data_IF_445730954321
#
_entry.id   IF_445730954321
#
_cell.length_a   1.000
_cell.length_b   1.000
_cell.length_c   1.000
_cell.angle_alpha   90.00
_cell.angle_beta   90.00
_cell.angle_gamma   90.00
#
_symmetry.space_group_name_H-M   'P 1'
#
loop_
_entity.id
_entity.type
_entity.pdbx_description
1 polymer ?
#
# COMPACT_ATOMS: atom_id res chain seq x y z
N UNK A 1 2.19 -21.76 11.92
CA UNK A 1 2.62 -22.83 10.29
C UNK A 1 4.41 -22.47 10.12
N UNK A 2 5.03 -23.43 9.68
CA UNK A 2 6.35 -23.17 9.84
C UNK A 2 6.74 -22.27 8.54
N UNK A 3 7.96 -21.00 8.75
CA UNK A 3 8.22 -20.48 8.03
C UNK A 3 8.10 -20.52 6.68
N UNK A 4 9.19 -21.98 6.76
CA UNK A 4 9.30 -22.23 5.26
C UNK A 4 8.09 -23.15 4.58
N UNK A 5 7.06 -23.12 5.33
CA UNK A 5 5.57 -23.53 4.93
C UNK A 5 4.87 -22.50 4.29
N UNK A 6 4.60 -21.86 5.19
CA UNK A 6 4.19 -20.26 4.62
C UNK A 6 4.91 -19.52 3.60
N UNK A 7 6.75 -19.45 2.97
CA UNK A 7 7.41 -18.77 2.12
C UNK A 7 6.75 -19.72 0.85
N UNK A 8 7.37 -21.09 1.00
CA UNK A 8 6.57 -21.56 -0.21
C UNK A 8 5.29 -21.30 -0.40
N UNK A 9 4.25 -21.58 0.68
CA UNK A 9 2.37 -21.34 0.14
C UNK A 9 2.45 -20.29 -0.76
N UNK A 10 3.15 -18.99 -0.23
CA UNK A 10 2.91 -17.30 -1.02
C UNK A 10 3.54 -17.09 -2.29
N UNK A 11 4.95 -18.32 -2.19
CA UNK A 11 5.45 -18.10 -3.41
C UNK A 11 4.84 -19.41 -4.97
N UNK A 12 4.26 -19.93 -4.36
CA UNK A 12 3.12 -20.85 -5.20
C UNK A 12 2.19 -20.09 -5.95
N UNK A 13 1.49 -18.51 -4.79
CA UNK A 13 0.94 -17.82 -5.23
C UNK A 13 1.20 -16.59 -6.05
N UNK A 14 2.78 -16.79 -6.52
CA UNK A 14 3.53 -15.25 -7.43
C UNK A 14 3.01 -15.90 -8.97
N UNK A 15 2.75 -14.35 -9.82
CA UNK A 15 2.45 -14.98 -10.71
C UNK A 15 3.70 -15.42 -11.35
N UNK A 16 3.42 -15.80 -12.73
CA UNK A 16 4.74 -16.37 -13.35
C UNK A 16 6.04 -15.75 -14.04
N UNK A 17 5.31 -14.65 -13.78
CA UNK A 17 6.73 -13.49 -14.72
C UNK A 17 7.13 -13.06 -13.28
N UNK A 18 6.75 -12.87 -12.21
CA UNK A 18 7.74 -12.54 -11.39
C UNK A 18 8.07 -14.08 -10.17
N UNK A 19 7.92 -15.24 -10.42
CA UNK A 19 8.53 -16.41 -10.16
C UNK A 19 10.16 -16.22 -10.31
N UNK A 20 10.55 -16.36 -8.87
CA UNK A 20 12.13 -16.28 -8.78
C UNK A 20 13.00 -14.37 -8.70
N UNK A 21 12.07 -13.94 -9.16
CA UNK A 21 12.18 -12.27 -8.88
C UNK A 21 12.04 -11.78 -7.78
N UNK A 22 10.64 -12.36 -7.41
CA UNK A 22 10.43 -11.59 -5.83
C UNK A 22 10.72 -12.48 -4.71
N UNK A 23 11.08 -12.13 -4.15
CA UNK A 23 11.50 -13.15 -2.57
C UNK A 23 10.70 -12.70 -1.06
N UNK A 24 10.05 -13.46 -0.37
CA UNK A 24 10.41 -13.09 0.76
C UNK A 24 11.13 -14.29 1.81
N UNK A 25 11.74 -13.44 2.81
CA UNK A 25 13.02 -13.59 3.71
C UNK A 25 12.05 -12.60 4.97
N UNK A 26 12.12 -13.75 6.64
CA UNK A 26 11.98 -13.09 7.81
C UNK A 26 13.41 -13.26 8.31
N UNK A 27 13.40 -12.44 8.92
CA UNK A 27 14.44 -12.49 10.00
C UNK A 27 14.20 -12.98 11.43
N UNK A 28 12.84 -13.07 11.78
CA UNK A 28 12.52 -13.90 13.02
C UNK A 28 13.45 -14.94 13.93
N UNK A 29 14.38 -14.54 14.26
CA UNK A 29 15.09 -15.64 15.28
C UNK A 29 14.42 -16.25 16.15
N UNK A 30 14.17 -17.46 16.36
CA UNK A 30 12.98 -17.94 17.43
C UNK A 30 12.92 -17.05 18.79
N UNK A 31 14.13 -16.81 19.07
CA UNK A 31 14.98 -16.34 20.43
C UNK A 31 14.32 -14.94 20.70
N UNK A 32 14.35 -14.19 20.17
CA UNK A 32 14.15 -12.20 20.35
C UNK A 32 12.42 -12.47 19.88
N UNK A 33 11.99 -11.92 21.01
CA UNK A 33 9.98 -11.63 21.19
C UNK A 33 10.04 -10.59 20.20
N UNK A 34 10.88 -9.47 20.30
CA UNK A 34 10.78 -8.27 19.43
C UNK A 34 11.06 -7.97 18.18
N UNK A 35 11.89 -9.22 17.55
CA UNK A 35 11.98 -9.30 16.73
C UNK A 35 11.17 -10.65 15.74
N UNK A 36 9.88 -11.15 15.96
CA UNK A 36 8.88 -12.06 15.77
C UNK A 36 8.35 -11.20 14.83
N UNK A 37 7.90 -11.48 13.48
CA UNK A 37 7.47 -10.87 12.46
C UNK A 37 7.87 -9.83 11.22
N UNK A 38 9.34 -9.28 11.61
CA UNK A 38 9.96 -8.85 10.38
C UNK A 38 9.77 -10.09 9.05
N UNK A 39 9.59 -8.68 8.08
CA UNK A 39 9.92 -9.74 6.72
C UNK A 39 10.10 -8.22 5.40
N UNK A 40 11.36 -9.33 4.84
CA UNK A 40 11.67 -8.65 3.76
C UNK A 40 11.08 -8.95 3.05
N UNK A 41 10.81 -7.78 1.82
CA UNK A 41 10.28 -8.51 0.40
C UNK A 41 11.93 -7.91 -0.97
N UNK A 42 11.84 -8.58 -1.39
CA UNK A 42 13.08 -7.95 -2.18
C UNK A 42 12.64 -8.67 -3.73
N UNK A 43 12.80 -8.43 -4.57
CA UNK A 43 12.57 -7.99 -5.95
C UNK A 43 14.02 -7.86 -7.07
N UNK A 44 14.74 -8.36 -7.70
CA UNK A 44 15.62 -8.86 -8.50
C UNK A 44 16.63 -9.34 -7.41
N UNK A 45 16.69 -9.57 -6.48
CA UNK A 45 17.58 -9.78 -4.97
C UNK A 45 17.95 -8.35 -4.58
N UNK A 46 17.59 -7.48 -5.00
CA UNK A 46 17.56 -6.02 -3.94
C UNK A 46 16.65 -6.10 -3.14
N UNK A 47 16.82 -6.04 -1.85
CA UNK A 47 15.78 -5.14 -0.63
C UNK A 47 14.83 -4.41 -1.17
N UNK A 48 13.69 -4.70 -1.44
CA UNK A 48 12.47 -3.06 -1.72
C UNK A 48 11.53 -3.00 -0.34
N UNK A 49 11.55 -3.93 0.58
CA UNK A 49 10.36 -3.25 1.43
C UNK A 49 11.24 -4.35 2.98
N UNK A 50 11.29 -3.22 3.50
CA UNK A 50 11.52 -3.83 5.18
C UNK A 50 10.56 -3.29 5.99
N UNK A 51 9.88 -4.06 6.46
CA UNK A 51 8.95 -3.52 7.35
C UNK A 51 9.11 -2.45 8.45
N UNK A 52 10.34 -2.97 8.87
CA UNK A 52 11.38 -1.81 10.37
C UNK A 52 11.82 -0.81 10.17
N UNK A 53 12.45 -0.40 8.50
CA UNK A 53 13.57 0.02 8.29
C UNK A 53 13.19 0.62 7.15
N UNK A 54 13.34 2.22 7.33
CA UNK A 54 12.64 2.97 6.16
C UNK A 54 13.72 3.57 5.32
N UNK A 55 15.09 3.04 4.88
CA UNK A 55 15.73 3.11 4.67
C UNK A 55 15.70 2.81 3.27
N UNK A 56 14.98 2.05 2.95
CA UNK A 56 14.93 1.48 1.58
C UNK A 56 14.81 2.97 0.14
N UNK A 57 14.87 2.36 -0.75
CA UNK A 57 14.88 3.55 -2.13
C UNK A 57 13.30 4.22 -1.81
N UNK A 58 12.78 3.50 -1.25
CA UNK A 58 11.47 4.12 -1.53
C UNK A 58 10.58 4.89 -0.74
N UNK A 59 9.83 6.00 -1.30
CA UNK A 59 9.99 7.38 -0.23
C UNK A 59 8.45 6.68 0.77
N UNK A 60 9.35 7.47 2.08
CA UNK A 60 8.73 7.22 3.13
C UNK A 60 8.22 8.54 3.96
N UNK A 61 6.74 8.68 4.03
CA UNK A 61 6.58 10.38 4.93
C UNK A 61 6.75 9.89 6.38
N UNK A 62 7.55 11.26 6.89
CA UNK A 62 7.26 11.08 8.45
C UNK A 62 5.88 12.16 9.33
N UNK A 63 5.66 12.71 8.09
CA UNK A 63 4.62 14.08 8.45
C UNK A 63 3.82 14.41 7.59
N UNK A 64 2.62 14.55 8.28
CA UNK A 64 0.93 15.51 6.84
C UNK A 64 1.89 15.90 6.26
N UNK A 65 2.60 16.78 6.42
CA UNK A 65 3.15 18.29 6.06
C UNK A 65 3.66 17.58 4.37
N UNK A 66 4.65 16.45 4.71
CA UNK A 66 5.12 16.10 3.64
C UNK A 66 4.61 15.42 2.67
N UNK A 67 3.37 14.84 2.90
CA UNK A 67 2.29 14.36 2.05
C UNK A 67 1.17 15.57 1.30
N UNK A 68 1.41 16.51 1.81
CA UNK A 68 0.42 18.08 2.00
C UNK A 68 1.70 18.56 0.76
N UNK A 69 2.26 19.25 1.14
CA UNK A 69 3.65 19.44 -0.12
C UNK A 69 4.29 18.80 -1.14
N UNK A 70 3.74 17.41 -1.31
CA UNK A 70 4.02 16.52 -2.40
C UNK A 70 3.37 16.72 -3.78
N UNK A 71 3.91 17.32 -4.42
CA UNK A 71 3.83 17.63 -6.23
C UNK A 71 3.43 16.54 -6.83
N UNK A 72 3.41 15.24 -6.77
CA UNK A 72 3.48 14.42 -7.23
C UNK A 72 2.01 13.48 -6.91
N UNK A 73 1.56 14.11 -5.68
CA UNK A 73 0.58 13.68 -4.98
C UNK A 73 -0.81 14.08 -5.73
N UNK A 74 -1.54 13.73 -6.41
CA UNK A 74 -2.40 14.37 -7.43
C UNK A 74 -3.58 14.02 -7.19
N UNK A 75 -4.49 14.39 -5.70
CA UNK A 75 -5.92 13.68 -5.26
C UNK A 75 -7.45 14.17 -6.52
N UNK A 76 -7.78 13.35 -6.96
CA UNK A 76 -8.96 14.00 -7.70
C UNK A 76 -9.82 15.16 -7.19
N UNK A 77 -10.62 15.93 -7.05
CA UNK A 77 -11.62 15.93 -6.21
C UNK A 77 -12.91 15.90 -6.91
N UNK A 78 -14.40 14.96 -6.40
CA UNK A 78 -15.47 15.38 -7.10
C UNK A 78 -16.59 16.30 -6.65
N UNK A 79 -17.26 16.92 -7.47
CA UNK A 79 -18.06 17.87 -7.44
C UNK A 79 -18.84 17.41 -6.21
N UNK A 80 -19.33 16.46 -5.52
CA UNK A 80 -19.98 15.74 -4.47
C UNK A 80 -19.30 16.36 -2.98
N UNK A 81 -17.79 16.51 -3.06
CA UNK A 81 -16.44 17.23 -2.32
C UNK A 81 -16.91 18.79 -1.94
N UNK A 82 -17.07 19.52 -3.08
CA UNK A 82 -17.23 20.76 -3.29
C UNK A 82 -18.33 20.84 -2.63
N UNK A 83 -19.71 20.13 -2.82
CA UNK A 83 -21.16 20.46 -2.30
C UNK A 83 -21.31 20.39 -1.20
N UNK A 84 -20.10 19.33 -0.47
CA UNK A 84 -20.44 18.72 0.84
C UNK A 84 -19.95 20.29 1.38
N UNK A 85 -18.36 20.98 1.04
CA UNK A 85 -17.91 22.19 1.51
C UNK A 85 -19.30 23.36 1.75
N UNK A 86 -19.67 23.30 0.57
CA UNK A 86 -20.42 24.42 0.37
C UNK A 86 -21.85 24.57 1.27
N UNK A 87 -22.60 23.12 1.56
CA UNK A 87 -23.24 23.34 2.24
C UNK A 87 -22.96 23.32 4.19
N UNK A 88 -21.77 22.94 4.38
CA UNK A 88 -20.76 23.34 5.48
C UNK A 88 -20.67 25.18 5.50
N UNK A 89 -20.52 25.35 4.77
CA UNK A 89 -20.07 26.67 4.80
C UNK A 89 -21.17 27.67 4.69
N UNK A 90 -22.46 27.22 4.77
CA UNK A 90 -23.37 28.28 4.33
C UNK A 90 -23.22 28.85 3.34
N UNK A 91 -22.70 28.68 1.77
CA UNK A 91 -23.12 29.13 1.23
C UNK A 91 -22.39 30.68 1.36
N UNK A 92 -21.81 31.09 2.51
CA UNK A 92 -20.57 32.17 2.17
C UNK A 92 -19.23 32.65 1.28
N UNK A 93 -18.98 31.12 1.05
CA UNK A 93 -17.52 30.98 0.02
C UNK A 93 -17.45 30.96 -1.07
N UNK A 94 -16.83 32.09 -1.81
CA UNK A 94 -16.97 31.71 -3.19
C UNK A 94 -16.39 30.60 -3.80
N UNK A 95 -17.06 30.07 -4.85
CA UNK A 95 -16.37 29.07 -6.26
C UNK A 95 -15.32 28.09 -6.09
N UNK A 96 -14.50 29.40 -6.05
CA UNK A 96 -12.69 29.10 -6.20
C UNK A 96 -11.90 28.51 -5.16
N UNK A 97 -12.97 29.07 -3.16
CA UNK A 97 -12.43 29.50 -2.61
C UNK A 97 -13.17 27.92 -1.83
N UNK A 98 -13.89 27.11 -2.27
CA UNK A 98 -14.60 26.07 -2.20
C UNK A 98 -13.97 24.89 -2.39
N UNK A 99 -13.34 25.06 -3.81
CA UNK A 99 -12.49 24.11 -4.37
C UNK A 99 -11.22 23.82 -3.66
N UNK A 100 -10.33 25.17 -3.03
CA UNK A 100 -9.35 24.67 -2.75
C UNK A 100 -10.00 23.92 -1.14
N UNK A 101 -10.47 24.36 -0.23
CA UNK A 101 -10.82 23.62 1.45
C UNK A 101 -11.42 22.40 0.91
N UNK A 102 -12.01 21.94 0.00
CA UNK A 102 -12.44 20.39 -0.30
C UNK A 102 -11.09 19.78 -0.58
N UNK A 103 -10.43 20.44 -1.61
CA UNK A 103 -8.98 19.76 -1.68
C UNK A 103 -8.20 20.05 -0.41
N UNK A 104 -7.84 20.29 0.54
CA UNK A 104 -7.36 20.48 1.97
C UNK A 104 -7.79 19.79 2.80
N UNK A 105 -9.63 19.46 2.64
CA UNK A 105 -9.70 18.63 3.31
C UNK A 105 -9.34 17.19 2.89
N UNK A 106 -9.54 16.65 2.36
CA UNK A 106 -9.21 15.42 1.29
C UNK A 106 -8.01 15.00 1.23
N UNK A 107 -7.28 15.96 0.99
CA UNK A 107 -5.39 15.47 1.28
C UNK A 107 -4.90 15.60 2.92
N UNK A 108 -5.98 16.22 4.04
CA UNK A 108 -5.29 15.94 5.13
C UNK A 108 -5.94 14.18 5.43
N UNK A 109 -7.37 14.12 5.00
CA UNK A 109 -7.47 12.54 5.19
C UNK A 109 -6.69 11.53 4.45
N UNK A 110 -6.38 11.92 2.97
CA UNK A 110 -5.70 11.02 2.53
C UNK A 110 -4.42 10.72 3.47
N UNK A 111 -3.61 12.25 4.04
CA UNK A 111 -2.05 12.03 4.45
C UNK A 111 -2.41 11.16 6.10
N UNK A 112 -3.67 11.50 6.59
CA UNK A 112 -3.73 10.80 8.00
C UNK A 112 -3.69 9.36 7.47
N UNK A 113 -5.02 9.05 6.77
CA UNK A 113 -4.65 7.59 6.51
C UNK A 113 -3.55 6.55 5.98
N UNK A 114 -2.59 7.75 4.99
CA UNK A 114 -1.71 6.67 4.57
C UNK A 114 -0.76 6.97 5.78
N UNK A 115 -0.02 8.00 6.92
CA UNK A 115 0.78 7.47 7.73
C UNK A 115 0.17 6.78 8.76
N UNK A 116 -1.18 6.50 9.15
CA UNK A 116 -1.85 5.32 10.22
C UNK A 116 -1.48 4.04 9.00
N UNK A 117 -1.30 3.52 7.72
CA UNK A 117 -0.94 2.64 6.93
C UNK A 117 0.38 1.89 7.29
N UNK A 118 1.19 3.47 7.17
CA UNK A 118 2.92 2.92 7.58
C UNK A 118 3.33 3.03 9.03
N UNK A 119 2.46 3.61 9.88
CA UNK A 119 2.48 2.96 11.04
C UNK A 119 2.05 1.48 11.44
N UNK A 120 1.12 0.86 10.73
CA UNK A 120 0.52 -0.13 11.20
C UNK A 120 1.55 -1.02 10.54
N UNK A 121 1.95 -1.23 9.54
CA UNK A 121 2.95 -1.69 8.93
C UNK A 121 4.25 -1.80 9.70
N UNK A 122 5.11 -0.98 10.24
CA UNK A 122 6.13 -0.86 11.57
C UNK A 122 6.02 -1.76 12.71
N UNK A 123 4.60 -1.65 13.02
CA UNK A 123 4.36 -2.49 13.98
C UNK A 123 3.53 -3.75 13.95
N UNK A 124 3.27 -4.05 12.31
CA UNK A 124 2.74 -5.23 12.14
C UNK A 124 3.45 -6.85 12.11
N UNK A 125 2.94 -7.75 12.46
CA UNK A 125 3.82 -9.19 11.64
C UNK A 125 3.18 -9.83 10.68
N UNK A 126 4.40 -10.13 9.91
CA UNK A 126 4.10 -10.45 8.46
C UNK A 126 3.12 -11.96 8.08
N UNK A 127 3.66 -12.74 9.47
CA UNK A 127 3.23 -14.24 9.53
C UNK A 127 1.91 -14.31 9.53
N UNK A 128 1.41 -12.81 10.45
CA UNK A 128 0.22 -12.82 10.86
C UNK A 128 -0.72 -12.25 9.61
N UNK A 129 -0.12 -11.32 8.94
CA UNK A 129 -0.77 -10.56 7.44
C UNK A 129 -0.84 -11.82 6.42
N UNK A 130 0.36 -13.06 6.50
CA UNK A 130 0.33 -13.63 5.24
C UNK A 130 -1.10 -14.83 5.35
N UNK A 131 -1.07 -14.71 6.82
CA UNK A 131 -2.03 -16.15 6.72
C UNK A 131 -3.30 -15.45 6.78
N UNK A 132 -3.93 -14.11 7.10
CA UNK A 132 -5.30 -13.40 6.96
C UNK A 132 -5.28 -13.18 5.15
N UNK A 133 -4.16 -12.77 4.36
CA UNK A 133 -4.24 -13.32 3.15
C UNK A 133 -4.61 -15.09 2.21
N UNK A 134 -4.11 -15.69 2.67
CA UNK A 134 -4.17 -16.98 2.13
C UNK A 134 -5.47 -16.93 2.72
N UNK A 135 -6.17 -16.66 3.86
CA UNK A 135 -7.64 -17.04 4.22
C UNK A 135 -8.28 -16.14 3.34
N UNK A 136 -8.30 -14.97 3.09
CA UNK A 136 -9.28 -13.70 2.50
C UNK A 136 -9.49 -14.06 0.92
N UNK A 137 -10.04 -12.65 0.46
CA UNK A 137 -10.39 -12.93 -1.16
C UNK A 137 -9.06 -12.02 -1.32
N UNK A 138 -9.56 -11.76 -2.52
CA UNK A 138 -8.04 -10.79 -3.27
C UNK A 138 -8.66 -9.51 -3.32
N UNK A 139 -10.08 -9.79 -3.96
CA UNK A 139 -10.70 -8.31 -3.53
C UNK A 139 -10.81 -7.54 -1.67
N UNK A 140 -11.04 -8.32 -1.02
CA UNK A 140 -10.61 -7.83 0.41
C UNK A 140 -9.22 -7.14 0.68
N UNK A 141 -7.94 -7.95 0.26
CA UNK A 141 -6.83 -7.53 0.14
C UNK A 141 -6.49 -6.48 -0.92
N UNK A 142 -6.97 -6.30 -2.12
CA UNK A 142 -6.67 -5.01 -2.67
C UNK A 142 -7.14 -3.83 -2.51
N UNK A 143 -8.61 -3.72 -1.49
CA UNK A 143 -9.24 -2.89 -1.04
C UNK A 143 -8.74 -2.69 0.18
N UNK A 144 -8.07 -3.65 0.43
CA UNK A 144 -7.74 -2.82 2.18
C UNK A 144 -6.81 -2.08 2.06
N UNK A 145 -6.38 -1.28 3.77
CA UNK A 145 -5.65 -0.57 3.79
C UNK A 145 -4.64 -0.82 4.62
N UNK A 146 -4.22 -2.29 4.69
CA UNK A 146 -2.67 -3.12 4.58
C UNK A 146 -2.21 -2.53 3.78
N UNK A 147 -1.22 -1.68 3.38
CA UNK A 147 0.21 -2.37 2.88
C UNK A 147 0.40 -3.62 2.46
N UNK A 148 0.30 -4.15 3.19
CA UNK A 148 1.18 -5.50 2.99
C UNK A 148 0.40 -6.27 2.53
N UNK A 149 -0.87 -6.45 2.51
CA UNK A 149 -2.24 -7.11 2.26
C UNK A 149 -2.05 -6.62 0.58
N UNK A 150 -2.01 -5.30 0.20
CA UNK A 150 -1.97 -4.86 -0.99
C UNK A 150 -0.88 -5.25 -1.83
N UNK A 151 0.71 -5.43 -1.17
CA UNK A 151 1.44 -5.50 -2.01
C UNK A 151 1.19 -7.39 -2.26
N UNK A 152 1.09 -8.37 -1.57
CA UNK A 152 0.81 -9.70 -1.64
C UNK A 152 -0.35 -9.45 -2.96
N UNK A 153 -1.20 -9.19 -2.66
CA UNK A 153 -2.36 -9.73 -3.75
C UNK A 153 -2.14 -8.99 -5.08
N UNK A 154 -0.96 -7.75 -5.33
CA UNK A 154 -0.69 -7.36 -6.58
C UNK A 154 0.18 -8.56 -7.15
N UNK A 155 1.26 -9.25 -6.44
CA UNK A 155 2.18 -9.74 -6.76
C UNK A 155 1.16 -10.92 -7.15
N UNK A 156 0.04 -11.42 -6.68
CA UNK A 156 -0.97 -12.78 -7.31
C UNK A 156 -1.27 -13.16 -8.42
N UNK A 157 -1.38 -14.51 -8.59
CA UNK A 157 -1.41 -14.87 -9.89
C UNK A 157 -2.97 -14.78 -10.20
N UNK A 158 -4.01 -14.83 -9.71
CA UNK A 158 -5.07 -14.83 -9.51
C UNK A 158 -5.68 -13.63 -9.94
N UNK A 159 -4.48 -12.43 -9.58
CA UNK A 159 -4.76 -10.86 -10.23
C UNK A 159 -4.36 -11.00 -11.94
N UNK A 160 -5.28 -10.74 -12.30
CA UNK A 160 -5.12 -11.24 -14.11
C UNK A 160 -4.95 -9.42 -14.53
N UNK A 161 -4.76 -9.81 -15.83
CA UNK A 161 -4.04 -8.30 -16.85
C UNK A 161 -5.75 -7.12 -16.83
N UNK A 162 -6.53 -7.71 -16.95
CA UNK A 162 -7.80 -6.75 -17.34
C UNK A 162 -7.85 -5.98 -15.73
N UNK A 163 -7.49 -6.67 -14.32
CA UNK A 163 -7.87 -6.08 -13.30
C UNK A 163 -6.63 -5.19 -12.88
N UNK A 164 -5.34 -5.56 -12.99
CA UNK A 164 -4.34 -4.86 -12.97
C UNK A 164 -4.41 -3.28 -13.98
N UNK A 165 -5.05 -3.36 -14.96
CA UNK A 165 -5.31 -2.23 -15.96
C UNK A 165 -6.27 -0.74 -15.06
N UNK A 166 -7.22 -2.40 -14.99
CA UNK A 166 -8.57 -1.33 -14.01
C UNK A 166 -8.03 -0.32 -13.09
N UNK A 167 -7.48 -0.86 -12.31
CA UNK A 167 -7.08 -0.09 -10.56
C UNK A 167 -5.81 0.48 -11.23
N UNK A 168 -5.54 1.68 -12.21
CA UNK A 168 -4.56 2.04 -12.06
C UNK A 168 -4.71 3.33 -11.31
N UNK A 169 -6.14 4.33 -11.23
CA UNK A 169 -6.26 5.21 -10.34
C UNK A 169 -6.66 5.31 -9.09
N UNK A 170 -6.85 3.80 -8.59
CA UNK A 170 -6.66 3.50 -6.70
C UNK A 170 -5.56 3.42 -6.42
N UNK A 171 -4.53 2.87 -7.19
CA UNK A 171 -3.13 2.52 -7.15
C UNK A 171 -2.56 4.36 -6.74
N UNK A 172 -2.20 5.38 -7.60
CA UNK A 172 -2.20 6.49 -7.17
C UNK A 172 -2.11 6.83 -6.12
N UNK A 173 -3.35 6.52 -5.70
CA UNK A 173 -3.69 7.18 -4.22
C UNK A 173 -3.20 5.86 -3.30
N UNK A 174 -2.19 4.97 -3.49
CA UNK A 174 -1.88 4.09 -2.68
C UNK A 174 -0.16 4.55 -1.70
N UNK A 175 -0.08 3.53 -0.81
CA UNK A 175 1.84 4.29 -0.25
C UNK A 175 2.46 3.83 -1.67
N UNK A 176 4.02 4.78 -1.82
CA UNK A 176 4.41 4.67 -2.54
C UNK A 176 4.94 3.16 -2.71
N UNK A 177 5.13 2.37 -1.84
CA UNK A 177 5.71 1.00 -2.09
C UNK A 177 4.42 -0.42 -2.78
N UNK A 178 3.34 0.47 -2.47
CA UNK A 178 2.23 -0.46 -3.21
C UNK A 178 2.15 0.21 -5.19
N UNK A 179 2.61 0.91 -5.35
CA UNK A 179 2.63 1.92 -6.37
C UNK A 179 3.93 1.36 -6.80
N UNK A 180 5.22 0.77 -6.23
CA UNK A 180 6.12 -0.38 -6.70
C UNK A 180 5.54 -1.00 -7.39
N UNK A 181 5.20 -2.29 -6.43
CA UNK A 181 4.99 -3.34 -6.56
C UNK A 181 3.60 -3.40 -8.00
N UNK A 182 2.56 -2.37 -8.10
CA UNK A 182 2.02 -2.47 -9.18
C UNK A 182 2.92 -1.91 -10.29
N UNK A 183 3.17 -1.36 -10.83
CA UNK A 183 4.59 -0.89 -11.58
C UNK A 183 5.28 -1.68 -12.14
N UNK A 184 5.54 -2.63 -11.08
CA UNK A 184 6.35 -3.74 -10.80
C UNK A 184 5.57 -4.99 -12.02
N UNK A 185 4.14 -4.74 -11.45
CA UNK A 185 3.56 -5.81 -12.06
C UNK A 185 3.21 -5.53 -13.46
N UNK A 186 2.76 -4.33 -13.65
CA UNK A 186 2.67 -3.72 -15.08
C UNK A 186 3.57 -4.11 -16.34
N UNK A 187 4.94 -3.73 -15.75
CA UNK A 187 5.85 -4.71 -16.42
C UNK A 187 5.96 -6.13 -16.96
N UNK A 188 5.27 -6.67 -15.86
CA UNK A 188 5.39 -8.08 -16.55
C UNK A 188 4.01 -8.33 -17.93
N UNK A 189 2.84 -7.06 -17.87
CA UNK A 189 1.82 -7.97 -18.31
C UNK A 189 2.23 -7.65 -20.11
#
# INVERSE_FOLDING_TARGET
MSWSKLKKQLESFLCPALDGRVEYSATGYRYLPDKSGICYIAVDKKNVLNMSDMTSSIRWYQTEQEIKNDSDIQIPISDEEIEAVRKDTKGIVPEDRLKVIARNRKISEYAKELLSAQTSLSKSNFIVVANTFLSSSIEESIESNDILLNILALVDRRVGKKRILNMAEKMKLKHPIVQYFYELRLSTL
#
